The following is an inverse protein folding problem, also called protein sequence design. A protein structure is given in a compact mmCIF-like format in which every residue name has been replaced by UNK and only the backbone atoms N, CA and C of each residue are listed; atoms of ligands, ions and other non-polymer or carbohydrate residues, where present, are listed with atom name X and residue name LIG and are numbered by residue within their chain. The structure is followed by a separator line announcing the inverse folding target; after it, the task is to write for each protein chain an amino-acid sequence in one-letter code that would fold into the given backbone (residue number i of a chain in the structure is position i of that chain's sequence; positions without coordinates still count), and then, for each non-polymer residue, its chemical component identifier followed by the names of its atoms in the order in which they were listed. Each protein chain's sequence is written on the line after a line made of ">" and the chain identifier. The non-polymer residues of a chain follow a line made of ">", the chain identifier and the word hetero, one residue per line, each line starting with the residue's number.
data_IF_237544302371
#
_entry.id   IF_237544302371
#
_cell.length_a   1.000
_cell.length_b   1.000
_cell.length_c   1.000
_cell.angle_alpha   90.00
_cell.angle_beta   90.00
_cell.angle_gamma   90.00
#
_symmetry.space_group_name_H-M   'P 1'
#
loop_
_entity.id
_entity.type
_entity.pdbx_description
1 polymer ?
#
# COMPACT_ATOMS: atom_id res chain seq x y z
N UNK A 1 28.05 -0.47 15.79
CA UNK A 1 27.40 -1.19 14.42
C UNK A 1 26.13 -1.84 15.35
N UNK A 2 25.56 -0.94 16.43
CA UNK A 2 24.20 -0.98 17.38
C UNK A 2 23.24 -0.60 17.20
N UNK A 3 23.36 0.56 16.58
CA UNK A 3 21.85 1.92 16.61
C UNK A 3 20.92 0.79 15.29
N UNK A 4 22.04 0.57 14.50
CA UNK A 4 20.78 0.45 13.10
C UNK A 4 19.94 -1.17 13.61
N UNK A 5 20.24 -2.24 14.25
CA UNK A 5 19.38 -3.28 14.64
C UNK A 5 18.60 -3.03 15.67
N UNK A 6 18.51 -2.19 16.24
CA UNK A 6 17.20 -1.60 17.44
C UNK A 6 16.41 -1.12 16.33
N UNK A 7 16.93 -0.30 15.59
CA UNK A 7 15.40 -0.08 14.87
C UNK A 7 14.58 -0.51 13.88
N UNK A 8 15.19 -1.87 13.24
CA UNK A 8 14.44 -3.02 12.82
C UNK A 8 14.00 -3.92 13.70
N UNK A 9 14.71 -4.21 14.98
CA UNK A 9 13.92 -4.60 16.19
C UNK A 9 12.73 -4.24 16.13
N UNK A 10 12.96 -2.88 16.89
CA UNK A 10 11.19 -2.56 17.33
C UNK A 10 10.24 -2.46 15.94
N UNK A 11 10.57 -1.99 14.69
CA UNK A 11 9.69 -2.58 13.63
C UNK A 11 9.29 -3.81 13.83
N UNK A 12 10.02 -4.59 13.94
CA UNK A 12 9.12 -5.93 14.27
C UNK A 12 8.25 -6.44 14.98
N UNK A 13 8.73 -5.64 16.49
CA UNK A 13 8.05 -6.05 17.66
C UNK A 13 7.06 -5.32 17.53
N UNK A 14 7.04 -4.83 17.00
CA UNK A 14 5.36 -3.17 16.23
C UNK A 14 4.44 -4.25 15.88
N UNK A 15 5.34 -4.54 14.74
CA UNK A 15 4.47 -5.60 13.28
C UNK A 15 3.78 -6.66 14.21
N UNK A 16 4.52 -7.48 14.99
CA UNK A 16 3.98 -8.82 16.33
C UNK A 16 3.20 -8.01 16.73
N UNK A 17 3.57 -7.09 17.33
CA UNK A 17 2.37 -6.38 18.42
C UNK A 17 0.67 -6.47 17.77
N UNK A 18 0.93 -5.25 16.65
CA UNK A 18 -0.23 -5.28 15.74
C UNK A 18 -0.80 -6.37 15.18
N UNK A 19 -0.02 -7.72 14.62
CA UNK A 19 -0.91 -8.69 14.40
C UNK A 19 -1.52 -9.56 15.75
N UNK A 20 -0.69 -9.40 16.84
CA UNK A 20 -1.39 -9.45 17.72
C UNK A 20 -2.59 -9.55 18.53
N UNK A 21 -2.60 -8.01 18.57
CA UNK A 21 -3.54 -7.22 18.68
C UNK A 21 -4.87 -7.18 17.97
N UNK A 22 -4.26 -7.37 16.83
CA UNK A 22 -5.51 -7.62 15.96
C UNK A 22 -6.08 -8.81 15.49
N UNK A 23 -5.30 -9.65 15.87
CA UNK A 23 -5.42 -11.34 15.63
C UNK A 23 -6.51 -11.56 17.50
N UNK A 24 -6.07 -10.56 18.49
CA UNK A 24 -7.14 -10.87 20.12
C UNK A 24 -8.49 -10.06 19.36
N UNK A 25 -8.59 -8.99 18.90
CA UNK A 25 -9.50 -8.60 18.38
C UNK A 25 -10.71 -8.80 17.98
N UNK A 26 -10.21 -9.98 16.80
CA UNK A 26 -11.26 -10.52 15.70
C UNK A 26 -11.31 -11.85 16.50
N UNK A 27 -10.88 -12.53 17.58
CA UNK A 27 -10.95 -13.69 18.20
C UNK A 27 -11.93 -13.18 19.45
N UNK A 28 -11.88 -12.26 19.67
CA UNK A 28 -12.80 -11.22 20.84
C UNK A 28 -14.28 -10.63 19.89
N UNK A 29 -13.77 -10.04 18.86
CA UNK A 29 -15.54 -9.61 18.29
C UNK A 29 -15.30 -10.54 16.81
N UNK A 30 -16.58 -10.92 16.97
CA UNK A 30 -16.78 -11.81 15.22
C UNK A 30 -16.57 -10.21 13.96
N UNK A 31 -15.83 -10.57 13.17
CA UNK A 31 -15.84 -9.31 11.74
C UNK A 31 -16.94 -8.37 11.61
N UNK A 32 -18.18 -9.49 11.87
CA UNK A 32 -19.55 -8.86 11.98
C UNK A 32 -19.79 -7.91 12.96
N UNK A 33 -20.31 -8.35 13.82
CA UNK A 33 -19.42 -7.35 15.48
C UNK A 33 -18.95 -6.08 15.18
N UNK A 34 -17.66 -6.39 14.69
CA UNK A 34 -16.87 -5.04 14.33
C UNK A 34 -17.17 -4.08 13.39
N UNK A 35 -18.00 -4.77 12.47
CA UNK A 35 -18.60 -3.60 11.54
C UNK A 35 -19.72 -3.24 12.15
N UNK A 36 -20.56 -3.79 12.63
CA UNK A 36 -22.02 -3.10 13.58
C UNK A 36 -21.56 -2.22 14.59
N UNK A 37 -20.51 -2.20 15.33
CA UNK A 37 -19.88 -1.48 16.27
C UNK A 37 -19.55 -0.25 15.49
N UNK A 38 -19.03 -0.96 14.99
CA UNK A 38 -17.98 0.58 13.89
C UNK A 38 -19.15 1.30 13.13
N UNK A 39 -20.01 0.62 12.34
CA UNK A 39 -21.17 0.95 11.87
C UNK A 39 -19.99 1.32 10.29
N UNK A 40 -21.41 1.17 9.10
CA UNK A 40 -21.00 1.20 7.61
C UNK A 40 -19.60 2.33 7.09
N UNK A 41 -20.47 3.32 7.57
CA UNK A 41 -19.26 4.65 7.32
C UNK A 41 -18.21 4.59 7.66
N UNK A 42 -18.05 4.22 9.52
CA UNK A 42 -16.55 4.48 9.86
C UNK A 42 -15.99 2.93 9.50
N UNK A 43 -16.72 2.07 9.18
CA UNK A 43 -15.38 0.72 8.31
C UNK A 43 -14.99 1.11 7.30
N UNK A 44 -15.62 1.84 6.32
CA UNK A 44 -14.83 2.38 5.25
C UNK A 44 -13.93 3.45 5.98
N UNK A 45 -14.19 4.23 6.59
CA UNK A 45 -13.12 5.50 7.31
C UNK A 45 -11.95 5.02 7.72
N UNK A 46 -11.91 3.52 8.70
CA UNK A 46 -11.36 2.24 8.87
C UNK A 46 -9.91 2.16 8.11
N UNK A 47 -10.69 1.47 6.96
CA UNK A 47 -10.30 1.24 5.35
C UNK A 47 -9.04 1.90 4.90
N UNK A 48 -9.66 3.30 4.96
CA UNK A 48 -9.11 4.61 4.54
C UNK A 48 -8.15 4.74 5.41
N UNK A 49 -7.79 4.70 6.74
CA UNK A 49 -6.89 4.92 7.52
C UNK A 49 -6.08 3.51 8.02
N UNK A 50 -6.48 3.25 7.45
CA UNK A 50 -5.34 1.67 7.33
C UNK A 50 -4.35 1.68 6.13
N UNK A 51 -5.07 2.05 5.16
CA UNK A 51 -4.46 1.86 4.08
C UNK A 51 -3.31 2.95 3.57
N UNK A 52 -3.72 4.31 3.85
CA UNK A 52 -3.43 5.72 4.24
C UNK A 52 -1.20 5.28 5.14
N UNK A 53 -1.80 4.36 6.54
CA UNK A 53 -0.61 4.47 7.56
C UNK A 53 0.14 2.87 6.68
N UNK A 54 -0.56 2.38 5.69
CA UNK A 54 -0.12 1.30 5.48
C UNK A 54 1.39 1.62 4.09
N UNK A 55 0.60 2.81 3.13
CA UNK A 55 1.66 3.81 2.29
C UNK A 55 2.85 4.83 2.79
N UNK A 56 2.53 5.31 3.93
CA UNK A 56 3.82 5.84 4.80
C UNK A 56 4.69 4.97 5.42
N UNK A 57 4.17 3.77 5.94
CA UNK A 57 5.13 3.13 6.54
C UNK A 57 5.52 1.95 6.17
N UNK A 58 5.79 1.56 4.61
CA UNK A 58 5.75 0.18 4.37
C UNK A 58 7.24 -0.90 5.49
N UNK A 59 8.06 -0.26 5.47
CA UNK A 59 9.00 -0.98 6.26
C UNK A 59 8.81 -0.72 7.81
N UNK A 60 7.45 -0.71 8.62
CA UNK A 60 7.08 -1.32 9.65
C UNK A 60 5.74 -2.02 9.27
N UNK A 61 5.34 -2.50 7.79
CA UNK A 61 4.74 -3.26 7.57
C UNK A 61 3.54 -3.45 8.42
N UNK A 62 2.71 -2.42 8.83
CA UNK A 62 0.95 -2.51 9.14
C UNK A 62 0.28 -3.47 7.79
N UNK A 63 -0.12 -4.45 8.26
CA UNK A 63 -0.25 -5.37 7.09
C UNK A 63 -1.94 -5.08 7.07
N UNK A 64 -2.28 -3.85 6.86
CA UNK A 64 -3.32 -2.88 6.69
C UNK A 64 -4.74 -3.99 5.64
N UNK A 65 -3.63 -5.01 4.81
CA UNK A 65 -5.16 -5.99 4.00
C UNK A 65 -5.27 -6.51 4.80
N UNK A 66 -4.70 -7.26 6.13
CA UNK A 66 -5.65 -7.63 6.98
C UNK A 66 -7.18 -7.12 7.57
N UNK A 67 -6.84 -5.81 7.85
CA UNK A 67 -7.86 -5.00 7.97
C UNK A 67 -9.09 -4.79 7.20
N UNK A 68 -8.89 -4.63 5.58
CA UNK A 68 -9.82 -4.71 4.35
C UNK A 68 -10.37 -6.51 4.52
N UNK A 69 -9.25 -7.57 4.70
CA UNK A 69 -9.70 -8.72 4.50
C UNK A 69 -11.32 -8.52 5.53
N UNK A 70 -10.76 -8.39 7.04
CA UNK A 70 -11.61 -8.31 8.17
C UNK A 70 -12.94 -7.47 7.52
N UNK A 71 -12.87 -6.37 7.56
CA UNK A 71 -13.94 -6.04 7.12
C UNK A 71 -14.43 -5.93 5.96
N UNK A 72 -14.20 -6.88 5.07
CA UNK A 72 -14.52 -7.71 3.81
C UNK A 72 -15.71 -9.01 4.59
N UNK A 73 -15.15 -9.56 5.15
CA UNK A 73 -15.66 -11.03 6.05
C UNK A 73 -17.12 -10.17 6.52
N UNK A 74 -16.75 -9.01 7.66
CA UNK A 74 -17.75 -8.39 8.14
C UNK A 74 -18.84 -7.92 7.39
N UNK A 75 -19.14 -8.07 6.08
CA UNK A 75 -19.91 -7.55 5.31
C UNK A 75 -20.14 -6.39 4.16
N UNK A 76 -19.11 -5.42 4.66
CA UNK A 76 -19.18 -4.57 3.84
C UNK A 76 -18.50 -4.65 2.44
N UNK A 77 -19.30 -3.62 1.65
CA UNK A 77 -19.45 -3.67 0.24
C UNK A 77 -18.01 -3.92 -0.70
N UNK A 78 -17.35 -4.69 -0.92
CA UNK A 78 -16.11 -5.14 -1.39
C UNK A 78 -15.65 -3.99 -2.30
N UNK A 79 -16.05 -3.55 -3.31
CA UNK A 79 -15.74 -2.70 -3.96
C UNK A 79 -15.49 -1.05 -3.37
N UNK A 80 -16.44 -0.61 -2.85
CA UNK A 80 -16.32 0.62 -1.83
C UNK A 80 -15.17 0.46 -0.42
N UNK A 81 -15.07 -0.80 -0.43
CA UNK A 81 -13.72 -1.21 0.85
C UNK A 81 -12.48 -1.10 0.02
N UNK A 82 -12.34 -1.52 -1.16
CA UNK A 82 -11.04 -1.53 -2.16
C UNK A 82 -11.42 0.02 -2.78
N UNK A 83 -11.63 0.46 -2.71
CA UNK A 83 -11.69 1.95 -3.69
C UNK A 83 -10.84 2.48 -2.16
N UNK A 84 -11.92 3.22 -1.08
CA UNK A 84 -11.40 3.70 -0.09
C UNK A 84 -10.24 3.00 0.71
N UNK A 85 -9.43 1.96 0.63
CA UNK A 85 -8.41 1.39 1.07
C UNK A 85 -7.68 2.20 0.21
N UNK A 86 -7.19 1.57 -1.36
CA UNK A 86 -6.38 2.38 -2.35
C UNK A 86 -6.17 3.62 -2.39
N UNK A 87 -7.69 4.53 -1.86
CA UNK A 87 -7.31 5.94 -1.72
C UNK A 87 -6.31 6.47 -0.65
N UNK A 88 -6.39 5.75 0.55
CA UNK A 88 -5.42 5.81 1.70
C UNK A 88 -4.51 5.61 1.49
N UNK A 89 -3.84 4.10 0.45
CA UNK A 89 -2.52 3.88 0.30
C UNK A 89 -2.17 4.94 -0.71
N UNK A 90 -3.21 5.33 -1.96
CA UNK A 90 -2.77 6.64 -2.36
C UNK A 90 -2.11 7.68 -1.88
N UNK A 91 -2.50 8.18 -0.74
CA UNK A 91 -2.40 9.34 0.11
C UNK A 91 -0.67 8.81 0.97
N UNK A 92 -0.68 7.87 1.62
CA UNK A 92 0.58 7.38 1.67
C UNK A 92 1.33 7.61 0.60
N UNK A 93 1.69 6.51 -0.14
CA UNK A 93 2.33 5.83 -1.42
C UNK A 93 3.07 8.00 -2.09
N UNK A 94 1.83 8.97 -1.75
CA UNK A 94 2.11 9.80 -2.70
C UNK A 94 3.39 10.54 -1.41
N UNK A 95 3.01 10.02 0.00
CA UNK A 95 4.41 10.43 0.74
C UNK A 95 5.63 10.59 0.88
N UNK A 96 5.81 8.96 0.04
CA UNK A 96 6.99 7.92 -0.21
C UNK A 96 7.22 8.51 -1.29
N UNK A 97 6.56 8.52 -2.58
CA UNK A 97 7.18 9.33 -3.77
C UNK A 97 7.84 10.74 -3.61
N UNK A 98 7.43 11.32 -2.28
CA UNK A 98 8.20 12.84 -2.40
C UNK A 98 9.36 12.90 -1.43
N UNK A 99 9.41 11.95 -0.57
CA UNK A 99 10.92 11.53 -0.34
C UNK A 99 11.39 10.87 -0.89
N UNK A 100 11.39 10.24 -1.64
CA UNK A 100 11.84 10.05 -2.95
C UNK A 100 12.61 10.62 -4.24
N UNK A 101 11.66 11.54 -4.40
CA UNK A 101 11.83 12.84 -4.98
C UNK A 101 12.93 13.92 -4.90
N UNK A 102 12.78 14.04 -3.34
CA UNK A 102 13.63 15.60 -2.87
C UNK A 102 14.92 14.48 -2.12
N UNK A 103 14.62 13.20 -1.93
CA UNK A 103 16.03 12.29 -1.94
C UNK A 103 16.62 11.92 -3.19
N UNK A 104 16.60 12.49 -4.13
CA UNK A 104 17.64 13.09 -5.09
C UNK A 104 18.59 13.44 -4.91
N UNK A 105 18.59 14.64 -4.34
CA UNK A 105 19.95 15.47 -3.75
C UNK A 105 20.89 14.73 -3.06
N UNK A 106 20.47 13.64 -2.25
CA UNK A 106 21.81 12.82 -1.55
C UNK A 106 22.17 11.80 -2.72
N UNK A 107 21.93 11.77 -3.62
CA UNK A 107 22.70 10.85 -4.79
C UNK A 107 23.90 10.99 -5.26
N UNK A 108 24.94 10.36 -4.92
CA UNK A 108 26.43 10.39 -5.17
C UNK A 108 26.52 11.20 -6.73
N UNK A 109 27.23 12.30 -6.96
CA UNK A 109 27.34 12.83 -8.57
C UNK A 109 27.81 11.44 -9.45
N UNK A 110 28.19 10.75 -8.90
CA UNK A 110 28.72 9.43 -10.39
C UNK A 110 27.93 8.96 -10.21
N UNK A 111 26.26 8.87 -9.61
CA UNK A 111 24.91 7.96 -10.01
C UNK A 111 24.52 9.23 -10.83
N UNK A 112 24.47 10.45 -10.69
CA UNK A 112 23.23 11.35 -11.55
C UNK A 112 23.67 11.05 -12.96
N UNK A 113 24.30 10.62 -13.48
CA UNK A 113 24.29 10.33 -15.13
C UNK A 113 24.20 9.47 -15.29
N UNK A 114 23.77 8.41 -14.48
CA UNK A 114 22.96 7.03 -14.68
C UNK A 114 21.64 7.24 -14.58
N UNK A 115 20.98 8.22 -13.61
CA UNK A 115 19.76 8.13 -13.27
C UNK A 115 19.35 8.86 -14.28
N UNK A 116 20.28 9.76 -14.95
CA UNK A 116 19.69 10.86 -15.99
C UNK A 116 19.33 10.07 -17.22
N UNK A 117 20.60 9.27 -17.58
CA UNK A 117 19.96 8.45 -18.93
C UNK A 117 18.81 7.12 -18.27
N UNK A 118 18.79 6.91 -17.23
CA UNK A 118 17.49 5.78 -17.12
C UNK A 118 16.21 6.85 -17.19
N UNK A 119 16.08 8.22 -16.69
CA UNK A 119 15.33 8.88 -16.71
C UNK A 119 14.70 9.37 -18.12
N UNK A 120 15.32 9.38 -19.19
CA UNK A 120 15.24 9.84 -20.71
C UNK A 120 15.09 8.29 -21.47
N UNK A 121 15.86 7.15 -21.08
CA UNK A 121 15.02 5.73 -21.21
C UNK A 121 13.76 5.64 -21.21
N UNK A 122 13.68 5.88 -19.71
CA UNK A 122 11.85 5.64 -18.96
C UNK A 122 10.90 6.41 -19.84
N UNK A 123 11.43 7.77 -20.29
CA UNK A 123 10.72 8.50 -20.99
C UNK A 123 10.07 8.53 -22.17
N UNK A 124 11.65 7.72 -22.88
CA UNK A 124 11.59 7.93 -24.54
C UNK A 124 9.96 7.42 -24.94
N UNK A 125 9.67 8.06 -26.28
CA UNK A 125 8.50 7.66 -26.40
C UNK A 125 7.54 6.93 -26.60
N UNK A 126 8.62 5.51 -27.18
CA UNK A 126 8.33 3.95 -27.17
C UNK A 126 7.73 3.62 -26.36
N UNK A 127 7.90 3.91 -25.10
CA UNK A 127 7.77 3.80 -23.47
C UNK A 127 6.75 4.15 -22.64
N UNK A 128 6.53 5.52 -23.27
CA UNK A 128 5.72 6.57 -22.15
C UNK A 128 4.52 6.14 -21.84
N UNK A 129 3.89 4.76 -22.56
CA UNK A 129 2.44 4.15 -21.61
C UNK A 129 2.74 2.57 -21.46
N UNK A 130 3.99 1.89 -21.75
CA UNK A 130 4.58 0.56 -21.42
C UNK A 130 5.01 0.47 -19.71
N UNK A 131 5.76 1.47 -19.43
CA UNK A 131 5.82 2.24 -18.07
C UNK A 131 4.85 2.22 -16.88
N UNK A 132 3.76 3.22 -17.04
CA UNK A 132 2.32 3.21 -16.53
C UNK A 132 1.72 1.67 -16.45
N UNK A 133 1.55 0.90 -17.65
CA UNK A 133 1.39 -0.18 -17.69
C UNK A 133 1.66 -1.29 -16.82
N UNK A 134 2.96 -1.29 -16.45
CA UNK A 134 3.78 -2.48 -15.84
C UNK A 134 3.37 -1.75 -13.88
N UNK A 135 3.43 -0.73 -14.01
CA UNK A 135 3.12 -0.04 -12.57
C UNK A 135 1.57 -0.56 -12.55
N UNK A 136 1.24 -0.10 -13.47
CA UNK A 136 -0.96 -0.27 -12.90
C UNK A 136 -0.44 -2.40 -12.48
N UNK A 137 0.12 -3.16 -13.69
CA UNK A 137 0.28 -4.86 -13.67
C UNK A 137 0.71 -4.67 -11.82
N UNK A 138 2.13 -4.05 -12.05
CA UNK A 138 2.79 -4.09 -10.29
C UNK A 138 1.39 -4.31 -9.20
N UNK A 139 0.70 -3.17 -8.96
CA UNK A 139 -0.26 -2.87 -8.35
C UNK A 139 -1.36 -3.59 -8.16
N UNK A 140 -1.80 -4.15 -9.35
CA UNK A 140 -2.58 -5.03 -9.43
C UNK A 140 -2.75 -6.51 -8.99
N UNK A 141 -1.38 -7.13 -9.20
CA UNK A 141 -1.44 -8.46 -9.04
C UNK A 141 -0.03 -9.02 -7.88
N UNK A 142 0.67 -7.95 -7.61
CA UNK A 142 2.18 -8.30 -6.73
C UNK A 142 1.33 -7.92 -5.26
N UNK A 143 1.39 -8.74 -4.48
CA UNK A 143 1.68 -8.38 -2.53
C UNK A 143 2.77 -7.88 -2.56
N UNK A 144 3.66 -7.00 -3.11
CA UNK A 144 5.12 -6.37 -2.69
C UNK A 144 4.16 -5.05 -2.29
N UNK A 145 5.55 -4.34 -1.23
CA UNK A 145 5.42 -2.93 -1.37
C UNK A 145 5.72 -1.91 -2.52
N UNK A 146 4.16 -1.25 -2.25
CA UNK A 146 4.17 0.17 -3.35
C UNK A 146 5.50 0.55 -3.37
N UNK A 147 6.07 0.82 -1.89
CA UNK A 147 7.32 1.87 -2.20
C UNK A 147 8.35 1.87 -2.95
N UNK A 148 8.75 0.26 -2.88
CA UNK A 148 9.65 0.14 -4.14
C UNK A 148 9.68 0.47 -5.32
N UNK A 149 8.58 0.67 -5.92
CA UNK A 149 7.75 1.69 -7.11
C UNK A 149 8.40 2.88 -6.95
N UNK A 150 7.55 3.35 -6.09
CA UNK A 150 7.41 4.47 -5.74
C UNK A 150 8.29 5.64 -5.16
N UNK A 151 9.19 4.92 -3.89
CA UNK A 151 10.68 5.48 -4.28
C UNK A 151 11.40 5.61 -4.87
N UNK A 152 11.53 4.34 -5.79
CA UNK A 152 12.57 4.33 -7.19
C UNK A 152 12.16 5.15 -8.06
N UNK A 153 10.93 5.34 -8.49
CA UNK A 153 11.02 6.30 -9.92
C UNK A 153 10.83 7.48 -9.42
N UNK A 154 10.36 8.11 -8.35
CA UNK A 154 10.57 9.06 -7.34
C UNK A 154 12.13 9.66 -7.20
N UNK A 155 13.34 9.30 -7.04
CA UNK A 155 14.19 9.10 -7.12
C UNK A 155 15.22 9.30 -8.33
N UNK A 156 14.06 8.96 -9.56
CA UNK A 156 14.99 9.01 -10.84
C UNK A 156 14.28 10.49 -11.52
N UNK A 157 13.10 11.03 -10.60
CA UNK A 157 12.64 12.61 -10.87
C UNK A 157 11.47 11.44 -12.30
N UNK A 158 10.98 10.56 -12.45
CA UNK A 158 9.69 10.26 -13.42
C UNK A 158 7.99 10.58 -12.72
N UNK A 159 7.30 11.35 -13.30
CA UNK A 159 6.43 11.92 -13.30
C UNK A 159 5.40 11.34 -12.47
N UNK A 160 5.56 12.34 -11.42
CA UNK A 160 4.57 11.46 -10.47
C UNK A 160 3.31 11.08 -10.81
N UNK A 161 2.35 11.64 -12.01
CA UNK A 161 0.66 10.89 -12.26
C UNK A 161 1.21 9.80 -13.23
N UNK A 162 2.41 9.81 -13.72
CA UNK A 162 2.14 8.45 -14.41
C UNK A 162 3.03 7.14 -13.40
N UNK A 163 2.70 7.67 -12.42
CA UNK A 163 3.41 6.30 -11.44
C UNK A 163 2.16 6.39 -10.56
N UNK A 164 1.49 7.34 -10.09
CA UNK A 164 0.40 7.15 -8.81
C UNK A 164 -0.94 7.02 -9.69
N UNK A 165 -1.32 7.70 -10.55
CA UNK A 165 -2.92 6.77 -11.08
C UNK A 165 -2.75 5.64 -11.67
N UNK A 166 -1.81 4.90 -12.48
CA UNK A 166 -1.93 3.75 -12.84
C UNK A 166 -1.50 2.37 -11.24
N UNK A 167 -0.55 3.11 -10.72
CA UNK A 167 -0.47 2.19 -9.37
C UNK A 167 -1.59 2.44 -8.44
N UNK A 168 -2.30 3.53 -8.46
CA UNK A 168 -3.49 3.78 -7.50
C UNK A 168 -4.87 2.69 -8.13
N UNK A 169 -4.83 2.88 -9.84
CA UNK A 169 -5.59 1.97 -10.75
C UNK A 169 -5.83 0.18 -9.94
N UNK A 170 -4.28 -0.10 -10.00
CA UNK A 170 -4.04 -1.18 -9.70
C UNK A 170 -4.28 -2.00 -8.36
N UNK A 171 -4.05 -0.77 -7.63
CA UNK A 171 -3.89 -0.85 -6.00
C UNK A 171 -5.70 -1.10 -5.45
N UNK A 172 -6.51 -0.58 -6.77
CA UNK A 172 -7.80 -0.78 -6.40
C UNK A 172 -8.43 -1.86 -6.74
N UNK A 173 -7.96 -2.57 -7.83
CA UNK A 173 -8.14 -4.12 -7.91
C UNK A 173 -7.60 -4.93 -7.24
N UNK A 174 -6.15 -4.75 -6.61
CA UNK A 174 -5.74 -5.53 -5.79
C UNK A 174 -6.83 -5.39 -4.56
N UNK A 175 -6.79 -4.21 -3.59
CA UNK A 175 -7.55 -4.47 -2.45
C UNK A 175 -9.77 -4.59 -2.75
N UNK A 176 -10.15 -4.68 -4.00
CA UNK A 176 -11.28 -4.85 -4.36
C UNK A 176 -11.14 -6.81 -3.94
N UNK A 177 -10.13 -6.92 -4.66
CA UNK A 177 -9.88 -8.39 -4.51
C UNK A 177 -9.74 -9.05 -2.94
N UNK A 178 -9.24 -8.44 -2.77
CA UNK A 178 -9.05 -9.18 -1.36
C UNK A 178 -10.01 -8.92 -0.49
N UNK A 179 -11.02 -7.33 -0.81
CA UNK A 179 -12.06 -7.73 0.08
C UNK A 179 -13.01 -8.49 -0.76
N UNK A 180 -13.13 -9.03 -1.81
CA UNK A 180 -14.17 -10.17 -2.18
C UNK A 180 -13.91 -11.55 -1.20
N UNK A 181 -12.25 -11.84 -1.66
CA UNK A 181 -11.74 -13.60 -0.51
C UNK A 181 -12.00 -12.88 0.84
N UNK A 182 -12.12 -11.76 1.36
CA UNK A 182 -13.12 -11.75 2.53
C UNK A 182 -14.43 -12.21 2.48
N UNK A 183 -14.94 -11.36 1.96
CA UNK A 183 -16.68 -11.44 2.13
C UNK A 183 -16.86 -13.05 1.50
N UNK A 184 -16.25 -13.88 0.27
CA UNK A 184 -16.82 -14.87 0.26
C UNK A 184 -15.88 -15.95 1.15
N UNK A 185 -14.69 -15.89 1.95
CA UNK A 185 -14.22 -16.68 3.05
C UNK A 185 -15.32 -17.08 4.08
N UNK A 186 -16.06 -16.21 4.27
CA UNK A 186 -17.33 -16.51 5.53
C UNK A 186 -18.40 -17.25 5.25
N UNK A 187 -18.75 -17.35 3.68
CA UNK A 187 -19.22 -18.49 3.56
C UNK A 187 -18.99 -20.09 3.79
N UNK A 188 -17.18 -19.70 3.64
CA UNK A 188 -16.74 -21.43 3.62
C UNK A 188 -16.46 -21.65 5.48
N UNK A 189 -16.37 -20.74 5.80
CA UNK A 189 -15.81 -21.07 7.35
C UNK A 189 -17.32 -20.86 8.34
N UNK A 190 -18.43 -20.56 8.10
CA UNK A 190 -19.80 -20.41 9.07
C UNK A 190 -20.72 -21.80 8.09
#
# INVERSE_FOLDING_TARGET
>A
MTYRYKKQFAAFSFFLLFVAAWGLLVYQFPPQGIVETLGIRNGYLVAFIAGFLGGISTFTSIPYTIVVVTLGVGGLHPVWLGVLAALGLFFGDSTSYVLGYYGHHVVPNGLQGRFLRLRMWLLARKRAWVVPIFIFLYGAFFPFSNDLVVISLGLVRYPFWRVMIPLGLGSIIYNTLLAYLGAYSAGYFL
#
